data_IF_208271215991
#
_entry.id   IF_208271215991
#
_cell.length_a   1.000
_cell.length_b   1.000
_cell.length_c   1.000
_cell.angle_alpha   90.00
_cell.angle_beta   90.00
_cell.angle_gamma   90.00
#
_symmetry.space_group_name_H-M   'P 1'
#
loop_
_entity.id
_entity.type
_entity.pdbx_description
1 polymer ?
#
# COMPACT_ATOMS: atom_id res chain seq x y z
N UNK A 1 -16.35 -22.37 64.56
CA UNK A 1 -16.98 -21.76 63.25
C UNK A 1 -16.23 -20.62 63.43
N UNK A 2 -15.08 -20.03 62.57
CA UNK A 2 -14.56 -19.65 61.54
C UNK A 2 -13.75 -19.57 61.02
N UNK A 3 -13.20 -20.13 59.66
CA UNK A 3 -12.17 -20.11 58.50
C UNK A 3 -12.26 -18.82 58.09
N UNK A 4 -11.18 -17.93 58.49
CA UNK A 4 -10.96 -16.45 57.50
C UNK A 4 -10.23 -17.35 56.16
N UNK A 5 -10.90 -16.92 55.01
CA UNK A 5 -10.30 -17.14 53.88
C UNK A 5 -9.67 -16.01 53.65
N UNK A 6 -8.35 -15.81 52.97
CA UNK A 6 -7.65 -15.35 52.55
C UNK A 6 -8.11 -14.41 51.03
N UNK A 7 -8.20 -12.79 50.82
CA UNK A 7 -8.24 -12.04 49.71
C UNK A 7 -8.34 -12.51 48.94
N UNK A 8 -9.13 -12.51 47.34
CA UNK A 8 -9.14 -12.93 46.23
C UNK A 8 -7.39 -12.21 45.87
N UNK A 9 -7.23 -12.75 44.82
CA UNK A 9 -6.26 -11.89 43.89
C UNK A 9 -6.95 -11.70 42.71
N UNK A 10 -6.22 -10.27 42.39
CA UNK A 10 -6.53 -9.61 41.90
C UNK A 10 -6.13 -10.48 40.14
N UNK A 11 -7.26 -10.38 39.40
CA UNK A 11 -6.30 -11.15 38.21
C UNK A 11 -5.45 -10.09 37.22
N UNK A 12 -4.60 -10.13 37.07
CA UNK A 12 -4.02 -9.81 36.15
C UNK A 12 -4.24 -9.57 34.59
N UNK A 13 -4.26 -8.25 34.25
CA UNK A 13 -4.82 -8.01 33.09
C UNK A 13 -4.80 -8.87 31.95
N UNK A 14 -5.81 -9.26 31.46
CA UNK A 14 -5.91 -10.14 30.41
C UNK A 14 -5.66 -9.46 29.16
N UNK A 15 -4.33 -9.66 28.63
CA UNK A 15 -3.85 -9.32 27.29
C UNK A 15 -5.42 -9.34 26.07
N UNK A 16 -5.51 -7.97 24.96
CA UNK A 16 -7.20 -8.31 24.59
C UNK A 16 -6.46 -9.82 23.64
N UNK A 17 -7.79 -10.71 24.00
CA UNK A 17 -8.34 -11.95 23.25
C UNK A 17 -8.40 -11.67 21.44
N UNK A 18 -7.70 -12.58 21.05
CA UNK A 18 -7.91 -12.56 19.89
C UNK A 18 -9.40 -12.75 19.51
N UNK A 19 -10.41 -11.88 18.53
CA UNK A 19 -11.45 -12.21 18.50
C UNK A 19 -11.41 -12.98 17.52
N UNK A 20 -11.57 -14.67 17.48
CA UNK A 20 -11.71 -15.63 16.71
C UNK A 20 -13.27 -15.12 16.15
N UNK A 21 -13.00 -15.17 14.40
CA UNK A 21 -14.42 -15.33 13.73
C UNK A 21 -14.79 -16.50 14.19
N UNK A 22 -15.93 -16.24 12.98
CA UNK A 22 -17.57 -17.41 12.82
C UNK A 22 -16.68 -18.36 12.75
N UNK A 23 -15.82 -18.63 11.45
CA UNK A 23 -15.22 -19.35 10.99
C UNK A 23 -13.47 -20.23 11.66
N UNK A 24 -13.22 -19.72 12.74
CA UNK A 24 -12.34 -20.28 13.32
C UNK A 24 -10.96 -18.97 12.62
N UNK A 25 -11.07 -17.85 11.90
CA UNK A 25 -9.72 -17.44 11.02
C UNK A 25 -9.66 -15.86 12.66
N UNK A 26 -8.08 -15.66 12.87
CA UNK A 26 -7.67 -14.68 13.44
C UNK A 26 -8.38 -13.50 13.12
N UNK A 27 -9.25 -12.79 13.32
CA UNK A 27 -9.99 -11.50 12.89
C UNK A 27 -8.63 -10.25 13.30
N UNK A 28 -8.06 -9.67 12.37
CA UNK A 28 -7.37 -8.66 12.51
C UNK A 28 -7.72 -7.17 12.97
N UNK A 29 -7.60 -6.71 13.64
CA UNK A 29 -8.36 -5.76 14.28
C UNK A 29 -7.25 -4.47 13.76
N UNK A 30 -8.09 -3.73 13.01
CA UNK A 30 -6.83 -2.04 12.51
C UNK A 30 -7.50 -0.93 12.71
N UNK A 31 -6.45 -0.26 13.34
CA UNK A 31 -6.93 1.11 13.44
C UNK A 31 -6.58 1.87 11.98
N UNK A 32 -8.01 2.81 11.76
CA UNK A 32 -7.72 3.25 10.30
C UNK A 32 -6.97 4.85 10.40
N UNK A 33 -6.51 5.26 9.89
CA UNK A 33 -5.93 6.90 10.35
C UNK A 33 -5.94 7.78 8.99
N UNK A 34 -6.80 8.78 8.45
CA UNK A 34 -6.73 9.34 7.80
C UNK A 34 -7.57 8.98 6.36
N UNK A 35 -7.93 7.83 6.48
CA UNK A 35 -8.71 7.10 5.60
C UNK A 35 -10.17 6.97 5.14
N UNK A 36 -11.00 7.06 4.32
CA UNK A 36 -12.17 7.45 3.86
C UNK A 36 -12.63 5.73 4.54
N UNK A 37 -13.08 5.78 6.14
CA UNK A 37 -14.43 4.63 6.18
C UNK A 37 -15.39 4.08 5.35
N UNK A 38 -15.67 4.64 4.35
CA UNK A 38 -16.57 4.37 3.44
C UNK A 38 -16.07 3.63 2.55
N UNK A 39 -14.71 3.67 1.71
CA UNK A 39 -14.11 3.17 1.28
C UNK A 39 -13.24 1.94 1.69
N UNK A 40 -13.04 1.79 2.94
CA UNK A 40 -12.52 0.40 4.17
C UNK A 40 -13.85 -0.42 4.37
N UNK A 41 -14.94 0.05 4.80
CA UNK A 41 -15.98 -0.53 4.75
C UNK A 41 -16.63 -1.40 3.71
N UNK A 42 -16.53 -0.85 2.55
CA UNK A 42 -16.70 -1.46 1.28
C UNK A 42 -16.19 -2.52 0.63
N UNK A 43 -14.66 -2.27 0.66
CA UNK A 43 -13.53 -3.36 0.41
C UNK A 43 -13.28 -4.36 1.22
N UNK A 44 -13.75 -4.09 2.90
CA UNK A 44 -13.83 -5.25 3.67
C UNK A 44 -14.80 -6.18 3.47
N UNK A 45 -16.36 -5.90 2.61
CA UNK A 45 -17.31 -6.39 2.62
C UNK A 45 -17.46 -6.86 1.71
N UNK A 46 -16.92 -6.14 0.29
CA UNK A 46 -16.42 -6.88 -1.14
C UNK A 46 -15.52 -8.31 -0.92
N UNK A 47 -14.74 -7.94 -0.82
CA UNK A 47 -13.44 -9.14 -0.46
C UNK A 47 -13.43 -9.86 0.61
N UNK A 48 -14.78 -9.86 1.66
CA UNK A 48 -15.02 -10.85 3.01
C UNK A 48 -14.08 -10.71 3.89
N UNK A 49 -12.65 -9.68 3.97
CA UNK A 49 -11.76 -9.95 5.06
C UNK A 49 -11.82 -10.28 6.16
N UNK A 50 -11.34 -10.79 6.97
CA UNK A 50 -11.07 -10.98 8.59
C UNK A 50 -10.46 -9.69 9.16
N UNK A 51 -10.83 -8.60 8.80
CA UNK A 51 -10.51 -7.32 9.27
C UNK A 51 -12.09 -6.61 9.95
N UNK A 52 -11.76 -6.13 11.21
CA UNK A 52 -12.62 -5.38 11.74
C UNK A 52 -11.70 -3.77 11.87
N UNK A 53 -12.55 -2.79 11.76
CA UNK A 53 -11.82 -1.53 11.90
C UNK A 53 -12.35 -0.98 13.18
N UNK A 54 -10.76 -0.83 13.71
CA UNK A 54 -11.10 -0.10 15.35
C UNK A 54 -10.80 1.49 15.32
N UNK A 55 -12.00 2.26 16.01
CA UNK A 55 -11.16 3.90 16.76
C UNK A 55 -10.49 3.68 17.85
N UNK A 56 -10.14 2.39 18.37
CA UNK A 56 -9.04 2.43 20.18
C UNK A 56 -7.73 2.01 19.21
N UNK A 57 -6.54 2.48 19.30
CA UNK A 57 -5.05 2.44 19.23
C UNK A 57 -4.58 1.18 19.93
N UNK A 58 -5.76 1.18 21.52
CA UNK A 58 -5.27 0.68 22.61
C UNK A 58 -5.74 -1.05 21.91
N UNK A 59 -6.38 -1.32 21.38
CA UNK A 59 -7.42 -2.89 20.90
C UNK A 59 -6.81 -3.06 19.38
N UNK A 60 -5.97 -2.21 18.97
CA UNK A 60 -5.51 -2.57 17.43
C UNK A 60 -4.44 -3.46 17.04
N UNK A 61 -4.20 -4.27 16.48
CA UNK A 61 -3.63 -5.48 16.21
C UNK A 61 -2.72 -5.06 14.72
N UNK A 62 -3.26 -3.54 13.97
CA UNK A 62 -2.44 -3.22 13.03
C UNK A 62 -2.61 -1.68 12.60
N UNK A 63 -2.25 -1.01 12.51
CA UNK A 63 -2.31 0.65 11.82
C UNK A 63 -2.28 0.25 10.58
N UNK A 64 -3.25 1.34 10.01
CA UNK A 64 -3.48 1.49 8.33
C UNK A 64 -4.05 2.91 8.41
N UNK A 65 -2.57 3.70 7.84
CA UNK A 65 -2.66 5.03 7.64
C UNK A 65 -2.33 5.78 6.15
N UNK A 66 -2.90 6.87 6.04
CA UNK A 66 -2.29 7.64 4.59
C UNK A 66 -1.39 8.00 5.04
N UNK A 67 -0.14 7.98 4.53
CA UNK A 67 1.32 7.95 4.35
C UNK A 67 1.57 9.78 4.14
N UNK A 68 0.49 10.40 3.44
CA UNK A 68 0.97 11.75 3.92
C UNK A 68 1.07 12.44 5.45
N UNK A 69 -0.10 11.68 6.39
CA UNK A 69 -0.35 11.91 7.88
C UNK A 69 0.39 11.43 8.53
N UNK A 70 1.31 10.22 8.38
CA UNK A 70 1.99 9.43 8.99
C UNK A 70 3.25 10.25 9.33
N UNK A 71 3.25 11.01 7.83
CA UNK A 71 4.58 11.68 7.96
C UNK A 71 5.00 13.19 9.15
N UNK A 72 3.56 13.33 9.40
CA UNK A 72 3.50 14.62 9.91
C UNK A 72 2.68 14.13 11.56
N UNK A 73 2.83 13.30 11.50
CA UNK A 73 2.56 13.16 12.71
C UNK A 73 3.20 11.88 14.39
N UNK A 74 4.02 12.66 14.41
CA UNK A 74 4.83 11.84 15.62
C UNK A 74 4.70 10.92 16.71
N UNK A 75 3.55 12.07 16.96
CA UNK A 75 2.19 10.85 18.12
C UNK A 75 2.20 9.31 18.17
N UNK A 76 1.86 9.75 16.34
CA UNK A 76 1.08 8.43 16.12
C UNK A 76 2.77 7.01 15.71
N UNK A 77 3.52 7.89 15.14
CA UNK A 77 4.80 6.84 15.48
C UNK A 77 5.40 6.25 16.42
N UNK A 78 5.42 7.35 17.47
CA UNK A 78 5.46 7.47 18.97
C UNK A 78 4.95 6.01 19.43
N UNK A 79 3.52 5.94 19.43
CA UNK A 79 2.29 5.23 20.50
C UNK A 79 2.79 3.77 19.70
N UNK A 80 2.86 3.74 18.19
CA UNK A 80 2.68 2.62 17.49
C UNK A 80 4.18 1.58 17.65
N UNK A 81 5.33 2.22 17.91
CA UNK A 81 6.90 2.25 18.16
C UNK A 81 6.75 1.76 19.66
N UNK A 82 5.89 2.17 20.63
CA UNK A 82 6.26 1.45 22.13
C UNK A 82 4.93 0.40 21.84
N UNK A 83 4.28 0.10 21.26
CA UNK A 83 3.44 -1.28 21.57
C UNK A 83 3.86 -2.10 20.41
N UNK A 84 4.80 -1.88 19.18
CA UNK A 84 5.45 -2.99 18.21
C UNK A 84 4.12 -2.75 17.41
N UNK A 85 3.17 -2.09 17.04
CA UNK A 85 2.24 -2.04 16.31
C UNK A 85 2.57 -1.98 14.81
N UNK A 86 2.88 -2.72 13.91
CA UNK A 86 2.71 -2.70 12.53
C UNK A 86 2.50 -1.42 11.70
N UNK A 87 2.76 -0.14 11.35
CA UNK A 87 2.13 0.87 10.61
C UNK A 87 2.47 0.56 9.08
N UNK A 88 1.05 -0.09 8.39
CA UNK A 88 1.04 0.00 6.78
C UNK A 88 0.45 1.54 6.38
N UNK A 89 1.33 1.88 5.29
CA UNK A 89 1.06 3.26 5.02
C UNK A 89 -0.07 3.15 3.35
N UNK A 90 -1.08 3.70 3.45
CA UNK A 90 -1.43 4.02 2.20
C UNK A 90 -1.04 5.18 1.60
N UNK A 91 -0.71 5.24 -0.24
CA UNK A 91 -0.73 6.39 -0.73
C UNK A 91 -1.48 7.66 -0.83
N UNK A 92 -2.98 7.22 -0.99
CA UNK A 92 -3.71 7.92 -1.65
C UNK A 92 -4.77 7.28 -1.13
N UNK A 93 -6.13 7.61 -0.86
CA UNK A 93 -7.06 7.30 -0.37
C UNK A 93 -8.49 6.76 -1.27
N UNK A 94 -7.70 6.26 -2.29
CA UNK A 94 -8.48 5.55 -3.66
C UNK A 94 -8.38 3.97 -3.21
N UNK A 95 -9.17 3.40 -3.45
CA UNK A 95 -9.95 1.95 -3.46
C UNK A 95 -9.08 0.95 -3.84
N UNK A 96 -9.02 1.07 -4.95
CA UNK A 96 -7.44 0.39 -5.18
C UNK A 96 -6.24 0.14 -4.63
N UNK A 97 -6.01 1.03 -4.27
CA UNK A 97 -4.97 1.01 -2.84
C UNK A 97 -5.11 0.63 -1.68
N UNK A 98 -6.63 1.36 -1.36
CA UNK A 98 -6.75 0.69 0.05
C UNK A 98 -6.75 -1.07 -0.16
N UNK A 99 -7.19 -1.63 -1.12
CA UNK A 99 -7.46 -3.10 -1.29
C UNK A 99 -6.32 -3.37 -1.40
N UNK A 100 -4.70 -3.35 -2.27
CA UNK A 100 -3.75 -3.68 -2.25
C UNK A 100 -2.99 -3.77 -1.00
N UNK A 101 -2.98 -2.96 0.10
CA UNK A 101 -2.63 -2.52 1.19
C UNK A 101 -2.71 -3.58 2.24
N UNK A 102 -4.12 -3.61 2.16
CA UNK A 102 -5.15 -4.87 3.37
C UNK A 102 -4.84 -5.93 2.30
N UNK A 103 -4.79 -6.09 1.58
CA UNK A 103 -4.28 -7.58 0.68
C UNK A 103 -2.55 -8.23 1.15
N UNK A 104 -2.20 -6.91 1.38
CA UNK A 104 -0.60 -7.48 1.44
C UNK A 104 -0.50 -7.65 3.04
N UNK A 105 -1.17 -6.68 3.89
CA UNK A 105 -1.07 -6.76 5.55
C UNK A 105 -2.00 -7.84 6.18
N UNK A 106 -2.24 -8.78 5.22
CA UNK A 106 -3.08 -10.09 5.44
C UNK A 106 -2.22 -11.36 4.98
N UNK A 107 -1.19 -10.92 4.26
CA UNK A 107 -0.03 -11.81 3.56
C UNK A 107 -0.70 -12.21 2.26
N UNK A 108 -1.95 -11.97 1.46
CA UNK A 108 -2.75 -12.62 0.48
C UNK A 108 -2.35 -13.51 -0.47
N UNK A 109 -1.30 -12.47 -1.01
CA UNK A 109 -0.26 -12.38 -2.47
C UNK A 109 0.40 -13.89 -2.67
N UNK A 110 1.16 -14.21 -1.40
CA UNK A 110 1.70 -15.96 -1.63
C UNK A 110 0.87 -17.46 -1.45
N UNK A 111 -0.34 -17.12 -1.63
CA UNK A 111 -1.11 -18.47 -1.92
C UNK A 111 -2.57 -18.47 -2.00
N UNK A 112 -3.21 -17.70 -2.30
CA UNK A 112 -4.21 -17.34 -2.94
C UNK A 112 -4.68 -17.45 -4.22
N UNK A 113 -3.82 -17.31 -5.08
CA UNK A 113 -3.53 -16.50 -6.56
C UNK A 113 -5.51 -17.90 -7.65
N UNK A 114 -5.18 -19.27 -7.06
CA UNK A 114 -6.13 -19.67 -7.62
C UNK A 114 -7.61 -19.70 -7.61
N UNK A 115 -7.71 -19.10 -6.83
CA UNK A 115 -10.41 -18.57 -6.55
C UNK A 115 -10.46 -17.24 -6.46
N UNK A 116 -10.48 -16.39 -7.09
CA UNK A 116 -10.95 -15.14 -7.38
C UNK A 116 -11.20 -14.89 -8.71
N UNK A 117 -12.70 -15.09 -9.60
CA UNK A 117 -12.33 -14.42 -10.89
C UNK A 117 -12.95 -13.06 -10.95
N UNK A 118 -12.76 -12.15 -10.28
CA UNK A 118 -12.92 -10.59 -10.04
C UNK A 118 -11.99 -10.04 -9.56
N UNK A 119 -10.49 -10.14 -9.61
CA UNK A 119 -9.90 -9.36 -9.15
C UNK A 119 -9.65 -7.94 -10.11
N UNK A 120 -9.73 -8.40 -11.28
CA UNK A 120 -8.92 -7.89 -12.88
C UNK A 120 -9.46 -6.27 -12.94
N UNK A 121 -10.82 -6.18 -12.04
CA UNK A 121 -11.59 -4.91 -12.04
C UNK A 121 -10.73 -4.20 -10.81
N UNK A 122 -10.50 -4.28 -10.03
CA UNK A 122 -9.52 -3.25 -8.96
C UNK A 122 -8.08 -3.20 -8.99
N UNK A 123 -7.51 -2.87 -10.25
CA UNK A 123 -6.54 -2.44 -10.66
C UNK A 123 -5.53 -2.44 -9.55
N UNK A 124 -4.56 -3.19 -9.87
CA UNK A 124 -3.20 -3.42 -9.21
C UNK A 124 -2.30 -2.44 -9.97
N UNK A 125 -2.62 -2.15 -10.87
CA UNK A 125 -1.63 -1.28 -11.92
C UNK A 125 -1.11 0.35 -11.94
N UNK A 126 -1.42 0.98 -11.42
CA UNK A 126 -1.23 1.93 -10.83
C UNK A 126 0.38 2.17 -10.26
N UNK A 127 0.76 1.63 -9.72
CA UNK A 127 2.17 1.28 -8.56
C UNK A 127 3.04 0.66 -9.87
N UNK A 128 2.49 -0.55 -10.54
CA UNK A 128 3.29 -1.66 -10.84
C UNK A 128 2.92 -0.81 -12.62
N UNK A 129 2.67 -0.40 -13.08
CA UNK A 129 2.37 0.54 -14.29
C UNK A 129 3.39 1.54 -14.11
N UNK A 130 3.67 2.27 -12.90
CA UNK A 130 4.47 3.47 -12.70
C UNK A 130 6.26 2.69 -12.71
N UNK A 131 5.94 1.28 -12.23
CA UNK A 131 7.37 0.31 -11.89
C UNK A 131 7.94 0.42 -12.86
N UNK A 132 7.56 -0.78 -14.05
CA UNK A 132 7.41 -1.05 -15.32
C UNK A 132 7.67 0.15 -16.38
N UNK A 133 7.36 1.31 -15.80
CA UNK A 133 7.12 2.62 -17.19
C UNK A 133 8.93 3.33 -16.97
N UNK A 134 8.87 3.09 -15.38
CA UNK A 134 10.31 3.66 -14.75
C UNK A 134 11.58 3.21 -15.36
N UNK A 135 11.35 1.40 -15.02
CA UNK A 135 12.35 0.46 -15.86
C UNK A 135 12.61 0.31 -17.10
N UNK A 136 11.28 0.53 -17.70
CA UNK A 136 11.58 0.86 -19.04
C UNK A 136 12.46 2.38 -19.25
N UNK A 137 12.03 2.83 -19.17
CA UNK A 137 12.80 4.47 -19.29
C UNK A 137 14.52 4.18 -18.68
N UNK A 138 14.71 3.49 -17.51
CA UNK A 138 15.88 3.05 -17.24
C UNK A 138 17.03 2.01 -18.55
N UNK A 139 16.69 0.92 -18.08
CA UNK A 139 16.95 0.13 -19.47
C UNK A 139 17.07 1.09 -20.64
N UNK A 140 16.27 1.95 -21.92
CA UNK A 140 16.77 2.56 -22.64
C UNK A 140 17.62 3.18 -22.37
N UNK A 141 17.88 3.98 -21.49
CA UNK A 141 18.73 4.82 -21.09
C UNK A 141 20.20 3.92 -20.94
N UNK A 142 20.56 2.94 -19.59
CA UNK A 142 21.32 2.14 -20.08
C UNK A 142 22.07 1.32 -20.63
N UNK A 143 21.19 0.90 -21.49
CA UNK A 143 21.51 -0.01 -22.59
C UNK A 143 21.31 0.38 -24.11
N UNK A 144 21.03 1.46 -24.43
CA UNK A 144 20.86 1.63 -25.86
C UNK A 144 21.42 3.40 -26.14
N UNK A 145 20.93 4.24 -25.30
CA UNK A 145 20.95 5.52 -25.24
C UNK A 145 22.68 6.03 -25.27
N UNK A 146 22.77 5.77 -23.86
CA UNK A 146 24.64 6.16 -23.79
C UNK A 146 24.85 5.30 -24.55
N UNK A 147 25.06 3.98 -24.51
CA UNK A 147 26.05 2.68 -24.93
C UNK A 147 25.95 3.60 -26.94
N UNK A 148 24.90 2.92 -26.97
CA UNK A 148 24.86 2.94 -28.83
C UNK A 148 24.67 4.78 -28.92
N UNK A 149 24.72 5.80 -28.52
CA UNK A 149 24.61 6.88 -29.33
C UNK A 149 23.25 6.93 -29.84
N UNK A 150 22.29 6.36 -29.64
CA UNK A 150 20.85 6.42 -30.34
C UNK A 150 19.56 6.78 -29.61
N UNK A 151 18.43 7.03 -30.46
CA UNK A 151 17.36 7.82 -29.45
C UNK A 151 16.50 6.71 -29.45
N UNK A 152 15.79 7.04 -28.48
CA UNK A 152 14.43 5.98 -27.83
C UNK A 152 13.41 6.48 -27.86
N UNK A 153 12.55 5.69 -28.52
CA UNK A 153 11.32 6.18 -28.09
C UNK A 153 10.47 4.89 -27.14
N UNK A 154 9.85 5.49 -25.76
CA UNK A 154 9.14 4.60 -25.24
C UNK A 154 7.84 4.28 -25.49
N UNK A 155 7.22 3.63 -25.03
CA UNK A 155 5.38 3.21 -24.84
C UNK A 155 4.99 4.27 -24.37
N UNK A 156 3.77 4.51 -25.33
CA UNK A 156 2.76 5.44 -24.60
C UNK A 156 2.19 5.38 -23.33
N UNK A 157 2.52 6.53 -22.50
CA UNK A 157 1.85 6.26 -20.80
C UNK A 157 1.00 7.64 -21.18
N UNK A 158 0.81 7.62 -19.83
CA UNK A 158 -0.55 8.88 -19.18
C UNK A 158 0.84 9.99 -18.93
N UNK A 159 -0.03 11.61 -18.50
CA UNK A 159 1.05 12.32 -18.26
C UNK A 159 2.10 12.58 -16.93
N UNK A 160 1.42 11.68 -16.10
CA UNK A 160 2.04 11.69 -14.92
C UNK A 160 3.45 11.02 -15.02
N UNK A 161 3.07 9.53 -15.83
CA UNK A 161 4.18 8.82 -15.98
C UNK A 161 5.30 9.04 -16.76
N UNK A 162 4.98 9.94 -17.98
CA UNK A 162 5.84 10.79 -18.83
C UNK A 162 6.66 11.40 -18.25
N UNK A 163 6.02 12.45 -17.05
CA UNK A 163 6.69 13.62 -16.42
C UNK A 163 7.68 13.25 -15.48
N UNK A 164 7.75 11.43 -14.57
CA UNK A 164 8.78 10.97 -13.90
C UNK A 164 9.92 10.20 -14.86
N UNK A 165 9.63 9.92 -15.85
CA UNK A 165 10.42 8.90 -17.15
C UNK A 165 11.09 10.58 -17.54
N UNK A 166 10.50 11.56 -17.58
CA UNK A 166 11.48 12.57 -18.05
C UNK A 166 12.02 12.89 -16.67
N UNK A 167 12.25 13.27 -16.00
CA UNK A 167 12.84 13.45 -14.64
C UNK A 167 14.07 12.27 -14.48
N UNK A 168 13.92 11.31 -14.48
CA UNK A 168 14.92 10.47 -14.59
C UNK A 168 15.38 10.59 -15.62
N UNK A 169 15.50 10.69 -16.81
CA UNK A 169 16.27 11.19 -18.08
C UNK A 169 17.13 12.47 -17.45
N UNK A 170 16.84 13.09 -17.49
CA UNK A 170 17.47 14.49 -16.76
C UNK A 170 18.55 14.01 -15.62
N UNK A 171 18.38 13.55 -15.21
CA UNK A 171 19.48 12.79 -14.19
C UNK A 171 20.35 11.90 -15.05
N UNK A 172 20.34 11.52 -15.94
CA UNK A 172 21.03 11.11 -16.72
C UNK A 172 21.77 12.05 -17.46
N UNK A 173 21.61 13.49 -17.61
CA UNK A 173 21.58 14.34 -18.08
C UNK A 173 21.48 14.29 -19.67
N UNK A 174 20.61 13.54 -19.84
CA UNK A 174 19.84 13.27 -21.26
C UNK A 174 18.77 14.64 -21.87
N UNK A 175 18.52 14.94 -22.88
CA UNK A 175 17.89 15.38 -23.41
C UNK A 175 16.17 14.56 -23.29
N UNK A 176 14.99 15.25 -23.14
CA UNK A 176 13.94 13.91 -23.75
C UNK A 176 12.77 14.81 -23.94
N UNK A 177 12.06 14.75 -24.96
CA UNK A 177 11.06 15.34 -25.74
C UNK A 177 9.22 14.50 -25.39
N UNK A 178 8.44 14.87 -25.51
CA UNK A 178 7.33 14.32 -25.64
C UNK A 178 6.93 14.04 -26.79
N UNK A 179 6.41 12.91 -27.75
CA UNK A 179 5.87 13.04 -28.80
C UNK A 179 4.79 12.34 -29.29
N UNK A 180 3.39 12.43 -30.20
CA UNK A 180 2.16 12.35 -30.12
C UNK A 180 0.78 12.90 -29.34
N UNK A 181 -0.09 12.55 -29.98
CA UNK A 181 -1.53 12.50 -28.93
C UNK A 181 -1.92 12.20 -28.10
N UNK A 182 -2.32 12.20 -27.37
CA UNK A 182 -3.03 11.54 -26.41
C UNK A 182 -4.81 10.49 -26.60
N UNK A 183 -4.17 9.29 -26.92
CA UNK A 183 -3.96 8.99 -25.51
C UNK A 183 -2.49 7.80 -25.93
N UNK A 184 -2.23 8.46 -27.21
CA UNK A 184 -0.56 7.54 -27.90
C UNK A 184 0.48 8.26 -27.36
N UNK A 185 0.83 9.66 -26.66
CA UNK A 185 1.45 10.11 -26.55
C UNK A 185 2.84 9.49 -26.01
N UNK A 186 3.59 9.42 -25.64
CA UNK A 186 5.45 9.02 -25.47
C UNK A 186 6.36 9.70 -25.49
N UNK A 187 7.11 9.49 -24.52
CA UNK A 187 8.37 10.15 -24.64
C UNK A 187 9.57 9.32 -25.07
N UNK A 188 10.13 10.04 -25.77
CA UNK A 188 11.40 10.00 -26.68
C UNK A 188 12.70 10.90 -25.64
N UNK A 189 13.80 9.90 -25.60
CA UNK A 189 14.93 10.20 -25.36
C UNK A 189 15.99 10.20 -26.29
N UNK A 190 16.77 11.17 -25.70
CA UNK A 190 17.91 11.25 -26.91
C UNK A 190 19.38 11.52 -26.08
N UNK A 191 20.68 10.92 -27.02
CA UNK A 191 21.85 10.93 -26.48
C UNK A 191 22.67 12.59 -26.46
N UNK A 192 23.51 12.54 -25.61
CA UNK A 192 24.41 13.65 -24.73
C UNK A 192 24.53 14.26 -26.22
#
# INVERSE_FOLDING_TARGET
>A
MRWSRPPPKTPLALAPEPTVGPNGEDILRVYAYGISKHHLDQVISTLRLPVVLTKDLDSADAVLALRSHVKHHSKLRHIAQVRDLPIHTVKSNSMPQIVRTLQRMLDLDDSSVRTMPNLSLFSPNEDADELEALEEARLAVEQIVIPKGQPVELLPRSARIRKMQHELAEHYRLKSCSFGDEPNRRLRIYPA
#
